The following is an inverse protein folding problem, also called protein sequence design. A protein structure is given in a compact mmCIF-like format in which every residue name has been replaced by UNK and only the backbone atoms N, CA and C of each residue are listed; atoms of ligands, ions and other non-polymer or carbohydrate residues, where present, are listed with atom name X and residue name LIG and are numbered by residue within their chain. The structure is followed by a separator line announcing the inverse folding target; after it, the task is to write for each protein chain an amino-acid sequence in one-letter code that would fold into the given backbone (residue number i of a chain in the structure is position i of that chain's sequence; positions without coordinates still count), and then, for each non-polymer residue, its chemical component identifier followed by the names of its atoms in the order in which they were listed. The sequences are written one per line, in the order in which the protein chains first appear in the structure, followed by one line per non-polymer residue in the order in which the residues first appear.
data_IF_688033411258
#
_entry.id   IF_688033411258
#
_cell.length_a   1.000
_cell.length_b   1.000
_cell.length_c   1.000
_cell.angle_alpha   90.00
_cell.angle_beta   90.00
_cell.angle_gamma   90.00
#
_symmetry.space_group_name_H-M   'P 1'
#
loop_
_entity.id
_entity.type
_entity.pdbx_description
1 polymer ?
#
# COMPACT_ATOMS: atom_id res chain seq x y z
N UNK A 1 6.73 -48.83 -76.00
CA UNK A 1 6.46 -47.98 -75.13
C UNK A 1 6.47 -48.64 -73.82
N UNK A 2 7.06 -48.67 -72.75
CA UNK A 2 7.45 -49.29 -71.34
C UNK A 2 7.37 -48.35 -70.38
N UNK A 3 6.15 -48.50 -69.07
CA UNK A 3 6.14 -47.85 -68.48
C UNK A 3 6.77 -47.79 -67.36
N UNK A 4 7.06 -46.95 -66.57
CA UNK A 4 8.83 -46.81 -65.65
C UNK A 4 7.78 -47.09 -64.04
N UNK A 5 8.61 -47.85 -63.37
CA UNK A 5 8.44 -48.99 -62.47
C UNK A 5 7.78 -47.62 -61.31
N UNK A 6 6.50 -47.96 -60.19
CA UNK A 6 6.22 -47.03 -59.05
C UNK A 6 7.14 -47.71 -58.16
N UNK A 7 7.61 -46.50 -57.47
CA UNK A 7 8.41 -47.01 -55.96
C UNK A 7 7.16 -46.75 -54.46
N UNK A 8 7.21 -47.57 -53.84
CA UNK A 8 5.98 -47.42 -53.08
C UNK A 8 6.96 -46.89 -51.70
N UNK A 9 6.08 -46.21 -51.13
CA UNK A 9 6.04 -45.80 -50.18
C UNK A 9 6.46 -46.48 -48.78
N UNK A 10 6.80 -46.44 -47.47
CA UNK A 10 7.17 -47.11 -46.21
C UNK A 10 6.09 -46.48 -45.39
N UNK A 11 5.23 -47.89 -45.33
CA UNK A 11 4.30 -47.82 -44.10
C UNK A 11 4.85 -47.82 -42.61
N UNK A 12 4.99 -46.77 -42.35
CA UNK A 12 5.75 -46.70 -40.97
C UNK A 12 4.21 -47.30 -39.36
N UNK A 13 4.55 -49.16 -39.57
CA UNK A 13 3.47 -49.54 -38.31
C UNK A 13 3.91 -48.71 -36.69
N UNK A 14 3.53 -47.78 -36.27
CA UNK A 14 3.21 -47.61 -35.41
C UNK A 14 3.57 -48.98 -34.24
N UNK A 15 3.99 -48.98 -33.47
CA UNK A 15 4.02 -49.75 -32.30
C UNK A 15 3.17 -49.57 -31.05
N UNK A 16 2.17 -50.77 -30.35
CA UNK A 16 1.78 -50.55 -29.75
C UNK A 16 2.05 -50.40 -28.51
N UNK A 17 3.48 -49.81 -28.04
CA UNK A 17 3.94 -49.73 -27.01
C UNK A 17 4.05 -47.83 -27.00
N UNK A 18 4.33 -47.06 -27.82
CA UNK A 18 4.03 -45.99 -28.04
C UNK A 18 2.69 -45.54 -27.81
N UNK A 19 1.50 -45.77 -28.19
CA UNK A 19 0.09 -45.78 -27.64
C UNK A 19 0.04 -46.13 -26.03
N UNK A 20 0.65 -46.79 -25.53
CA UNK A 20 0.54 -46.41 -24.46
C UNK A 20 1.13 -45.80 -23.41
N UNK A 21 2.52 -45.28 -23.54
CA UNK A 21 3.48 -44.33 -23.03
C UNK A 21 2.76 -42.75 -23.77
N UNK A 22 2.12 -42.44 -24.68
CA UNK A 22 1.44 -41.57 -25.05
C UNK A 22 -0.09 -41.18 -24.29
N UNK A 23 -0.76 -42.76 -23.67
CA UNK A 23 -2.18 -42.18 -22.85
C UNK A 23 -1.67 -42.01 -21.43
N UNK A 24 -0.61 -42.80 -20.73
CA UNK A 24 -0.12 -41.84 -19.48
C UNK A 24 0.42 -40.47 -19.68
N UNK A 25 0.97 -39.87 -20.81
CA UNK A 25 1.33 -38.61 -20.65
C UNK A 25 0.52 -37.70 -20.90
N UNK A 26 -0.65 -38.04 -21.56
CA UNK A 26 -2.32 -37.54 -21.21
C UNK A 26 -2.94 -36.97 -20.53
N UNK A 27 -2.65 -38.09 -19.26
CA UNK A 27 -3.76 -38.76 -17.94
C UNK A 27 -2.40 -38.07 -16.95
N UNK A 28 -1.27 -38.21 -16.93
CA UNK A 28 -1.14 -37.04 -15.72
C UNK A 28 -0.72 -35.53 -16.51
N UNK A 29 -0.36 -34.99 -17.40
CA UNK A 29 -1.05 -33.78 -17.88
C UNK A 29 -2.15 -33.14 -17.49
N UNK A 30 -3.23 -34.03 -17.87
CA UNK A 30 -4.66 -33.73 -17.59
C UNK A 30 -5.01 -33.20 -15.84
N UNK A 31 -4.52 -34.44 -15.22
CA UNK A 31 -4.37 -34.25 -13.55
C UNK A 31 -3.65 -33.06 -13.23
N UNK A 32 -2.35 -32.32 -13.64
CA UNK A 32 -1.33 -31.24 -13.72
C UNK A 32 -2.75 -29.72 -13.66
N UNK A 33 -3.19 -30.12 -14.84
CA UNK A 33 -3.67 -29.11 -15.30
C UNK A 33 -5.34 -28.55 -14.32
N UNK A 34 -5.60 -29.60 -13.66
CA UNK A 34 -7.17 -29.29 -12.89
C UNK A 34 -6.49 -29.29 -11.30
N UNK A 35 -5.01 -28.85 -10.89
CA UNK A 35 -4.73 -28.36 -9.35
C UNK A 35 -4.33 -27.12 -9.89
N UNK A 36 -4.41 -26.14 -11.06
CA UNK A 36 -3.95 -25.16 -11.08
C UNK A 36 -5.02 -23.61 -10.95
N UNK A 37 -6.32 -24.10 -10.37
CA UNK A 37 -7.28 -23.33 -9.99
C UNK A 37 -7.21 -22.50 -8.68
N UNK A 38 -6.55 -23.17 -7.61
CA UNK A 38 -6.40 -22.97 -6.42
C UNK A 38 -5.84 -21.46 -5.84
N UNK A 39 -5.37 -20.70 -6.38
CA UNK A 39 -4.36 -20.10 -5.90
C UNK A 39 -4.54 -18.60 -7.30
N UNK A 40 -5.46 -18.21 -6.99
CA UNK A 40 -6.41 -17.25 -7.93
C UNK A 40 -5.40 -16.18 -7.28
N UNK A 41 -4.94 -14.59 -8.81
CA UNK A 41 -4.44 -13.50 -8.73
C UNK A 41 -5.07 -12.57 -7.80
N UNK A 42 -5.87 -12.77 -7.08
CA UNK A 42 -7.06 -12.49 -6.05
C UNK A 42 -6.82 -12.94 -4.87
N UNK A 43 -6.03 -13.01 -4.18
CA UNK A 43 -6.06 -13.41 -2.19
C UNK A 43 -6.59 -12.87 -1.61
N UNK A 44 -7.46 -13.26 -0.91
CA UNK A 44 -8.54 -12.46 0.15
C UNK A 44 -7.73 -10.73 1.12
N UNK A 45 -5.95 -11.47 1.22
CA UNK A 45 -5.20 -10.50 1.42
C UNK A 45 -4.75 -9.66 0.84
N UNK A 46 -4.88 -9.93 -0.93
CA UNK A 46 -4.22 -8.75 -1.88
C UNK A 46 -5.07 -7.24 -1.60
N UNK A 47 -6.46 -7.53 -1.52
CA UNK A 47 -7.11 -6.32 -0.72
C UNK A 47 -7.13 -5.94 0.98
N UNK A 48 -5.77 -6.26 1.07
CA UNK A 48 -5.25 -5.55 2.52
C UNK A 48 -5.32 -4.08 2.50
N UNK A 49 -6.26 -3.42 3.05
CA UNK A 49 -6.28 -2.18 3.24
C UNK A 49 -5.62 -1.82 4.49
N UNK A 50 -4.60 -1.52 4.45
CA UNK A 50 -3.84 -1.29 5.65
C UNK A 50 -4.87 -1.43 6.90
N UNK A 51 -4.26 -1.95 7.67
CA UNK A 51 -4.72 -2.08 9.85
C UNK A 51 -4.26 -0.92 10.11
N UNK A 52 -4.11 0.29 9.55
CA UNK A 52 -3.80 2.05 10.04
C UNK A 52 -4.59 3.03 9.79
N UNK A 53 -4.86 3.60 10.70
CA UNK A 53 -5.83 4.60 10.68
C UNK A 53 -5.83 5.95 9.77
N UNK A 54 -5.05 5.29 8.15
CA UNK A 54 -4.27 6.57 7.27
C UNK A 54 -5.06 6.09 6.26
N UNK A 55 -5.24 7.14 5.86
CA UNK A 55 -5.78 7.44 4.19
C UNK A 55 -4.77 7.32 2.98
N UNK A 56 -4.81 6.21 1.98
CA UNK A 56 -4.14 6.48 0.90
C UNK A 56 -4.79 7.18 -0.37
N UNK A 57 -3.73 7.66 -1.08
CA UNK A 57 -4.03 8.41 -2.42
C UNK A 57 -3.06 8.07 -3.14
N UNK A 58 -3.62 8.15 -5.00
CA UNK A 58 -2.64 8.33 -5.90
C UNK A 58 -2.66 9.24 -7.02
N UNK A 59 -1.55 9.94 -7.71
CA UNK A 59 -1.67 10.99 -8.11
C UNK A 59 -0.95 10.85 -9.01
N UNK A 60 -1.30 10.15 -10.64
CA UNK A 60 -0.18 9.62 -11.41
C UNK A 60 0.51 8.75 -10.59
N UNK A 61 2.27 8.90 -11.23
CA UNK A 61 2.78 8.20 -10.53
C UNK A 61 3.63 8.12 -8.66
N UNK A 62 2.85 9.25 -8.78
CA UNK A 62 2.91 9.70 -7.02
C UNK A 62 1.95 8.84 -5.85
N UNK A 63 2.23 7.95 -5.35
CA UNK A 63 1.85 7.52 -4.38
C UNK A 63 1.77 7.86 -2.89
N UNK A 64 0.65 8.81 -2.36
CA UNK A 64 0.97 8.75 -0.68
C UNK A 64 -0.18 7.87 -0.61
N UNK A 65 0.90 7.48 0.95
CA UNK A 65 0.53 6.50 1.84
C UNK A 65 0.31 6.96 3.39
N UNK A 66 -0.55 6.08 4.23
CA UNK A 66 -0.59 6.36 5.81
C UNK A 66 -0.83 7.54 5.79
N UNK A 67 -1.73 8.40 5.08
CA UNK A 67 -1.99 10.09 5.65
C UNK A 67 -2.97 9.75 6.74
N UNK A 68 -2.94 10.58 7.74
CA UNK A 68 -3.46 10.76 8.78
C UNK A 68 -3.26 12.49 9.79
N UNK A 69 -4.31 12.48 10.69
CA UNK A 69 -3.53 13.51 12.08
C UNK A 69 -3.62 13.07 12.64
N UNK A 70 -2.86 13.30 13.72
CA UNK A 70 -2.48 12.98 15.38
C UNK A 70 -2.70 14.30 15.73
N UNK A 71 -3.31 14.05 17.17
CA UNK A 71 -2.95 14.50 18.25
C UNK A 71 -3.21 14.35 19.81
N UNK A 72 -2.15 14.68 20.83
CA UNK A 72 -2.20 14.57 21.78
C UNK A 72 -3.55 15.77 22.59
N UNK A 73 -4.45 14.92 23.44
CA UNK A 73 -5.28 15.66 23.79
C UNK A 73 -4.71 17.01 25.19
N UNK A 74 -5.36 18.00 24.82
CA UNK A 74 -4.79 19.21 25.37
C UNK A 74 -5.02 18.95 27.29
N UNK A 75 -6.79 18.39 27.29
CA UNK A 75 -6.53 18.15 28.51
C UNK A 75 -7.50 16.59 28.49
N UNK A 76 -6.73 16.10 29.75
CA UNK A 76 -7.15 14.59 29.56
C UNK A 76 -8.32 14.13 29.87
N UNK A 77 -9.00 14.85 31.06
CA UNK A 77 -10.08 15.24 31.70
C UNK A 77 -11.56 15.47 30.67
N UNK A 78 -11.25 16.53 29.85
CA UNK A 78 -12.31 16.68 28.59
C UNK A 78 -11.09 16.96 27.41
N UNK A 79 -11.33 15.39 26.64
CA UNK A 79 -9.99 15.23 25.28
C UNK A 79 -10.48 16.76 24.03
N UNK A 80 -9.45 17.60 24.38
CA UNK A 80 -9.92 18.78 22.92
C UNK A 80 -8.52 18.38 22.75
N UNK A 81 -9.14 18.64 20.72
CA UNK A 81 -7.95 17.98 19.65
C UNK A 81 -7.76 19.84 19.31
N UNK A 82 -7.09 20.16 18.75
CA UNK A 82 -6.78 21.41 18.20
C UNK A 82 -5.39 22.06 17.94
N UNK A 83 -4.51 21.40 18.30
CA UNK A 83 -3.52 21.24 18.06
C UNK A 83 -2.86 20.04 17.45
N UNK A 84 -2.89 19.99 15.75
CA UNK A 84 -2.98 18.37 15.34
C UNK A 84 -1.16 18.29 14.52
N UNK A 85 -0.68 17.07 14.13
CA UNK A 85 0.45 16.77 13.16
C UNK A 85 -0.49 16.21 12.45
N UNK A 86 0.25 15.93 10.75
CA UNK A 86 0.60 15.49 9.73
C UNK A 86 0.79 14.16 9.54
N UNK A 87 0.66 13.05 9.45
CA UNK A 87 1.77 12.24 9.17
C UNK A 87 1.65 11.38 7.85
N UNK A 88 2.67 11.10 7.09
CA UNK A 88 1.99 10.72 6.10
C UNK A 88 2.75 9.78 5.32
N UNK A 89 3.75 9.00 4.69
CA UNK A 89 4.47 8.61 3.24
C UNK A 89 4.29 8.94 1.71
N UNK A 90 4.94 10.20 1.10
CA UNK A 90 4.78 10.11 -0.51
C UNK A 90 6.21 9.08 -1.31
N UNK A 91 5.41 8.39 -2.12
CA UNK A 91 7.00 7.77 -2.72
C UNK A 91 6.52 7.95 -4.25
N UNK A 92 7.72 8.49 -4.92
CA UNK A 92 7.83 8.89 -6.33
C UNK A 92 7.94 7.61 -7.17
N UNK A 93 7.60 6.91 -8.05
CA UNK A 93 7.68 5.74 -9.49
C UNK A 93 8.00 6.38 -10.24
N UNK A 94 8.15 7.50 -10.47
CA UNK A 94 8.29 7.87 -11.69
C UNK A 94 9.70 7.88 -12.33
N UNK A 95 10.32 8.16 -13.59
CA UNK A 95 11.45 8.62 -13.61
C UNK A 95 12.17 9.99 -13.47
N UNK A 96 10.97 10.97 -13.02
CA UNK A 96 11.48 12.75 -13.05
C UNK A 96 11.31 12.85 -11.47
N UNK A 97 12.52 13.74 -10.88
CA UNK A 97 12.22 14.61 -10.08
C UNK A 97 11.06 15.13 -9.81
N UNK A 98 9.74 15.53 -8.11
CA UNK A 98 8.97 16.24 -8.29
C UNK A 98 9.79 16.72 -6.43
N UNK A 99 7.98 17.64 -6.36
CA UNK A 99 8.90 18.38 -5.10
C UNK A 99 7.05 18.68 -4.67
N UNK A 100 6.69 18.31 -3.18
CA UNK A 100 5.89 18.42 -2.55
C UNK A 100 5.76 20.60 -2.40
N UNK A 101 4.70 21.56 -2.93
CA UNK A 101 4.65 22.49 -2.35
C UNK A 101 4.24 23.23 -1.64
N UNK A 102 3.35 22.78 -1.47
CA UNK A 102 2.07 22.72 -0.09
C UNK A 102 0.82 21.60 0.33
N UNK A 103 0.64 21.91 1.67
CA UNK A 103 -0.48 21.42 1.99
C UNK A 103 -1.41 21.77 2.86
N UNK A 104 -2.57 21.74 2.31
CA UNK A 104 -3.66 22.72 2.39
C UNK A 104 -5.08 22.32 3.34
N UNK A 105 -6.11 22.81 3.75
CA UNK A 105 -7.12 22.00 4.18
C UNK A 105 -8.27 23.05 4.61
N UNK A 106 -9.72 22.93 4.18
CA UNK A 106 -10.37 24.22 4.29
C UNK A 106 -11.09 23.70 5.97
N UNK A 107 -10.94 22.96 6.71
CA UNK A 107 -10.83 22.71 8.52
C UNK A 107 -10.01 23.31 8.95
N UNK A 108 -8.75 23.85 8.55
CA UNK A 108 -7.68 24.08 9.66
C UNK A 108 -6.71 24.42 8.93
N UNK A 109 -5.88 25.35 9.94
CA UNK A 109 -4.59 25.65 9.22
C UNK A 109 -3.30 24.71 9.19
N UNK A 110 -2.47 24.99 8.36
CA UNK A 110 -1.60 23.74 7.88
C UNK A 110 -0.38 24.56 7.61
N UNK A 111 0.96 24.08 8.77
CA UNK A 111 2.16 24.56 8.55
C UNK A 111 2.87 23.98 8.10
N UNK A 112 3.40 23.70 6.92
CA UNK A 112 4.99 22.84 6.48
C UNK A 112 6.13 23.35 6.71
N UNK A 113 6.67 22.50 7.74
CA UNK A 113 7.82 22.84 8.38
C UNK A 113 9.19 22.21 7.89
N UNK A 114 9.76 22.72 6.70
CA UNK A 114 10.70 21.45 5.96
C UNK A 114 11.28 22.91 5.16
N UNK A 115 12.30 22.37 5.17
CA UNK A 115 13.96 23.01 4.25
C UNK A 115 13.31 22.72 2.93
N UNK A 116 13.33 23.66 1.44
CA UNK A 116 13.63 23.11 0.42
C UNK A 116 13.77 21.95 -0.30
N UNK A 117 14.73 21.52 0.50
CA UNK A 117 15.65 20.01 0.07
C UNK A 117 15.07 18.93 0.42
N UNK A 118 14.19 19.37 1.83
CA UNK A 118 13.46 17.93 2.87
C UNK A 118 11.98 17.85 1.53
N UNK A 119 11.71 18.58 0.64
CA UNK A 119 10.16 18.97 -0.03
C UNK A 119 11.04 17.76 -1.32
N UNK A 120 12.17 17.67 -1.97
CA UNK A 120 12.35 17.17 -3.41
C UNK A 120 11.78 15.49 -3.10
N UNK A 121 11.15 15.07 -4.00
CA UNK A 121 11.18 13.68 -4.56
C UNK A 121 12.17 13.08 -5.53
N UNK A 122 13.20 13.16 -4.97
CA UNK A 122 13.91 12.40 -6.29
C UNK A 122 13.01 10.95 -7.02
N UNK A 123 13.51 10.22 -8.26
CA UNK A 123 12.62 9.13 -8.80
C UNK A 123 13.13 7.90 -8.22
N UNK A 124 12.45 6.76 -7.80
CA UNK A 124 12.71 5.68 -6.74
C UNK A 124 12.82 5.82 -5.60
N UNK A 125 12.31 7.19 -4.77
CA UNK A 125 12.48 7.57 -3.51
C UNK A 125 11.24 7.77 -3.01
N UNK A 126 11.43 8.43 -1.63
CA UNK A 126 10.21 8.91 -0.46
C UNK A 126 10.62 10.15 0.13
N UNK A 127 9.43 10.61 0.16
CA UNK A 127 9.66 11.35 1.89
C UNK A 127 8.10 11.35 2.58
N UNK A 128 8.99 11.47 3.60
CA UNK A 128 7.72 11.16 5.29
C UNK A 128 7.55 12.19 5.83
N UNK A 129 6.29 12.66 6.89
CA UNK A 129 6.14 13.57 7.82
C UNK A 129 5.83 12.32 8.42
N UNK A 130 5.78 12.90 10.00
CA UNK A 130 5.34 12.13 11.41
C UNK A 130 5.74 11.05 11.93
N UNK A 131 6.46 10.12 11.15
CA UNK A 131 7.69 9.14 11.97
C UNK A 131 8.57 9.29 11.36
N UNK A 132 9.67 8.82 12.73
CA UNK A 132 10.84 8.67 12.90
C UNK A 132 11.38 7.66 11.93
N UNK A 133 11.85 7.75 10.63
CA UNK A 133 12.42 7.09 9.30
C UNK A 133 13.50 6.10 9.80
N UNK A 134 12.92 5.01 10.65
CA UNK A 134 13.66 3.90 11.32
C UNK A 134 14.19 2.80 9.61
N UNK A 135 15.29 4.09 9.06
CA UNK A 135 15.59 3.02 7.70
C UNK A 135 17.27 2.17 7.73
N UNK A 136 16.28 1.34 7.82
CA UNK A 136 17.34 -0.30 7.92
C UNK A 136 18.39 -0.05 6.67
N UNK A 137 18.17 0.72 5.90
CA UNK A 137 19.79 1.06 4.74
C UNK A 137 20.03 2.52 4.50
N UNK A 138 21.34 2.78 4.64
CA UNK A 138 21.46 4.03 4.11
C UNK A 138 21.21 4.51 2.64
N UNK A 139 20.29 5.16 3.40
CA UNK A 139 20.01 5.48 1.51
C UNK A 139 20.69 7.31 1.18
N UNK A 140 21.16 7.63 0.00
CA UNK A 140 21.31 8.96 0.42
C UNK A 140 20.31 9.82 0.26
N UNK A 141 19.12 9.59 1.31
CA UNK A 141 17.93 10.33 1.58
C UNK A 141 18.89 10.63 2.79
N UNK A 142 19.23 12.13 2.61
CA UNK A 142 19.42 13.05 4.03
C UNK A 142 18.16 12.50 5.35
N UNK A 143 18.48 12.56 6.11
CA UNK A 143 18.27 12.64 7.50
C UNK A 143 17.37 14.40 7.59
N UNK A 144 16.52 14.62 6.75
CA UNK A 144 15.81 16.01 6.75
C UNK A 144 14.08 15.69 7.12
N UNK A 145 14.19 16.74 8.33
CA UNK A 145 12.59 16.29 9.16
C UNK A 145 11.80 17.08 8.23
N UNK A 146 10.59 16.84 8.31
CA UNK A 146 9.87 17.17 7.66
C UNK A 146 8.71 17.03 8.46
N UNK A 147 7.71 18.35 9.10
CA UNK A 147 6.98 18.27 9.47
C UNK A 147 5.75 19.01 9.33
N UNK A 148 4.54 18.66 9.67
CA UNK A 148 3.23 19.37 9.19
C UNK A 148 2.36 19.41 10.22
N UNK A 149 2.61 20.64 10.73
CA UNK A 149 1.56 20.89 12.21
C UNK A 149 0.29 21.43 11.56
N UNK A 150 -0.99 21.44 12.38
CA UNK A 150 -2.29 21.70 12.00
C UNK A 150 -2.74 22.75 13.72
N UNK A 151 -3.60 23.92 12.91
CA UNK A 151 -4.69 24.37 13.93
C UNK A 151 -5.79 24.06 13.31
N UNK A 152 -6.93 23.59 14.15
CA UNK A 152 -8.35 22.98 13.88
C UNK A 152 -8.58 24.03 15.15
N UNK A 153 -10.26 24.21 14.33
CA UNK A 153 -11.26 24.64 15.57
C UNK A 153 -11.06 23.22 16.11
N UNK A 154 -11.64 23.30 17.88
CA UNK A 154 -11.80 22.44 18.82
C UNK A 154 -13.02 21.40 18.30
N UNK A 155 -14.07 21.68 17.69
CA UNK A 155 -15.29 21.37 16.93
C UNK A 155 -15.50 20.63 16.10
N UNK A 156 -14.35 21.25 15.01
CA UNK A 156 -13.83 20.69 13.67
C UNK A 156 -13.41 18.83 13.63
N UNK A 157 -12.63 19.27 14.54
CA UNK A 157 -10.88 17.81 14.81
C UNK A 157 -11.55 17.00 15.60
N UNK A 158 -12.21 15.81 15.78
CA UNK A 158 -12.62 15.02 16.58
C UNK A 158 -12.39 12.83 15.81
N UNK A 159 -11.96 12.28 17.06
CA UNK A 159 -11.80 11.10 16.42
C UNK A 159 -12.93 10.64 15.61
N UNK A 160 -12.47 9.74 14.77
CA UNK A 160 -13.63 9.35 13.92
C UNK A 160 -13.88 10.26 12.89
N UNK A 161 -13.77 11.53 12.78
CA UNK A 161 -13.84 12.11 11.52
C UNK A 161 -13.32 12.58 10.47
N UNK A 162 -13.33 12.73 9.61
CA UNK A 162 -12.31 12.95 8.37
C UNK A 162 -12.04 14.01 7.96
N UNK A 163 -11.27 15.00 7.59
CA UNK A 163 -10.84 16.09 6.78
C UNK A 163 -10.25 16.05 5.37
N UNK A 164 -11.14 17.15 4.44
CA UNK A 164 -10.63 17.50 3.34
C UNK A 164 -8.74 17.70 3.25
N UNK A 165 -7.70 17.09 2.35
CA UNK A 165 -6.31 17.44 2.99
C UNK A 165 -6.03 17.48 1.30
N UNK A 166 -5.78 18.76 0.67
CA UNK A 166 -5.23 18.84 -0.53
C UNK A 166 -3.31 18.89 -0.63
N UNK A 167 -2.95 17.83 -1.35
CA UNK A 167 -1.44 17.85 -1.72
C UNK A 167 -1.28 19.06 -2.68
N UNK A 168 -0.23 19.50 -3.01
CA UNK A 168 0.28 20.44 -4.01
C UNK A 168 1.82 19.94 -4.37
N UNK A 169 1.53 19.15 -5.49
CA UNK A 169 2.92 18.75 -6.41
C UNK A 169 3.38 20.03 -7.38
N UNK A 170 4.66 20.36 -7.72
CA UNK A 170 5.51 20.91 -8.87
C UNK A 170 5.15 20.37 -10.14
N UNK A 171 5.06 19.01 -10.18
CA UNK A 171 4.80 18.94 -11.74
C UNK A 171 3.41 17.86 -11.76
N UNK A 172 3.12 17.06 -10.69
CA UNK A 172 2.17 15.75 -10.64
C UNK A 172 0.83 16.60 -10.36
N UNK A 173 0.77 18.40 -9.55
CA UNK A 173 -0.10 18.74 -10.22
C UNK A 173 -0.68 18.38 -8.21
N UNK A 174 -1.98 18.41 -8.27
CA UNK A 174 -2.99 18.52 -6.83
C UNK A 174 -3.52 17.25 -6.40
N UNK A 175 -4.06 17.26 -5.29
CA UNK A 175 -4.70 15.68 -5.23
C UNK A 175 -5.18 15.79 -4.00
N UNK A 176 -6.53 15.64 -3.63
CA UNK A 176 -7.66 16.16 -2.55
C UNK A 176 -8.54 14.55 -1.87
N UNK A 177 -8.08 14.81 -1.11
CA UNK A 177 -8.95 13.50 -0.54
C UNK A 177 -9.00 13.25 0.93
N UNK A 178 -9.53 12.86 1.19
CA UNK A 178 -10.30 12.87 3.39
C UNK A 178 -9.54 12.19 3.84
N UNK A 179 -8.73 12.75 5.00
CA UNK A 179 -8.07 12.26 5.47
C UNK A 179 -8.58 12.25 7.55
N UNK A 180 -8.42 10.71 7.89
CA UNK A 180 -9.08 10.55 9.27
C UNK A 180 -8.10 11.27 10.43
N UNK A 181 -8.87 11.67 11.44
CA UNK A 181 -7.89 11.90 12.21
C UNK A 181 -8.05 11.18 13.37
N UNK A 182 -6.78 10.39 13.96
CA UNK A 182 -6.56 9.63 14.93
C UNK A 182 -6.42 10.19 16.52
N UNK A 183 -6.77 9.69 17.62
CA UNK A 183 -6.41 10.58 18.31
C UNK A 183 -5.62 9.60 19.72
N UNK A 184 -4.51 9.12 19.72
CA UNK A 184 -3.58 8.45 20.62
C UNK A 184 -3.87 9.13 22.16
N UNK A 185 -4.53 8.58 22.88
CA UNK A 185 -4.77 8.97 24.62
C UNK A 185 -3.43 7.88 25.38
N UNK A 186 -2.68 8.93 25.57
CA UNK A 186 -0.83 8.67 26.38
C UNK A 186 -1.40 7.15 27.76
N UNK A 187 -2.97 7.11 27.79
CA UNK A 187 -3.32 6.11 28.61
C UNK A 187 -4.12 5.15 28.51
N UNK A 188 -4.46 5.15 27.15
CA UNK A 188 -5.49 4.34 26.53
C UNK A 188 -4.36 2.50 26.59
N UNK A 189 -5.22 1.57 28.28
CA UNK A 189 -4.56 0.64 28.33
C UNK A 189 -4.85 -0.08 27.20
N UNK A 190 -3.16 -0.44 26.39
CA UNK A 190 -3.08 -1.21 25.68
C UNK A 190 -3.52 -2.70 25.57
N UNK A 191 -4.40 -3.43 24.87
CA UNK A 191 -5.16 -4.48 25.15
C UNK A 191 -4.41 -5.50 25.47
N UNK A 192 -4.60 -5.85 27.10
CA UNK A 192 -3.89 -6.66 27.72
C UNK A 192 -4.36 -8.18 27.41
N UNK A 193 -3.98 -8.40 26.58
CA UNK A 193 -4.38 -10.25 25.79
C UNK A 193 -5.45 -10.24 24.84
N UNK A 194 -5.49 -10.74 23.36
CA UNK A 194 -6.26 -11.50 23.33
C UNK A 194 -6.94 -12.56 24.22
N UNK A 195 -8.40 -12.31 24.60
CA UNK A 195 -9.15 -13.54 25.42
C UNK A 195 -8.61 -14.47 24.53
N UNK A 196 -8.33 -15.98 25.26
CA UNK A 196 -7.90 -16.95 24.79
C UNK A 196 -9.63 -17.48 24.30
N UNK A 197 -9.53 -18.45 23.46
CA UNK A 197 -10.87 -18.89 22.61
C UNK A 197 -11.06 -20.15 24.24
N UNK A 198 -12.09 -20.43 24.43
CA UNK A 198 -12.38 -21.09 25.81
C UNK A 198 -12.53 -22.64 24.97
N UNK A 199 -11.44 -23.39 26.35
CA UNK A 199 -11.33 -24.31 25.90
C UNK A 199 -12.31 -25.32 25.31
N UNK A 200 -12.18 -26.03 24.47
CA UNK A 200 -12.68 -26.97 24.51
C UNK A 200 -13.56 -27.98 25.54
N UNK A 201 -15.00 -28.06 25.52
CA UNK A 201 -15.67 -29.10 26.67
C UNK A 201 -14.88 -30.46 26.53
N UNK A 202 -14.27 -30.70 27.89
CA UNK A 202 -14.04 -32.06 27.64
C UNK A 202 -14.90 -33.03 27.72
N UNK A 203 -14.43 -33.92 27.20
CA UNK A 203 -15.73 -35.36 27.05
C UNK A 203 -15.77 -35.92 28.14
#
# INVERSE_FOLDING_TARGET
MKPPPYRRLPTHRISTVHRRAWSLIVLVSTALLLVACGAGQITQTNSQQAAINGTNAELGDLLLRNVYFEAEPTDPAVPRYGQVTLSFTVINQSSTPDRLVSIDSPAGELTLEASDQARELLPGSSLAAGEPIEQLRPTTALDRPLTVRGRFPAEAIRPGLTHPVTFTFERAGTVTFEVPFDAWTPNEPLPTERPLPPLPASP
#
